data_IF_287990686341
#
_entry.id   IF_287990686341
#
_cell.length_a   1.000
_cell.length_b   1.000
_cell.length_c   1.000
_cell.angle_alpha   90.00
_cell.angle_beta   90.00
_cell.angle_gamma   90.00
#
_symmetry.space_group_name_H-M   'P 1'
#
loop_
_entity.id
_entity.type
_entity.pdbx_description
1 polymer ?
#
# COMPACT_ATOMS: atom_id res chain seq x y z
N UNK A 1 9.67 36.47 -29.97
CA UNK A 1 9.51 34.85 -29.77
C UNK A 1 10.87 34.97 -29.39
N UNK A 2 11.62 34.83 -28.27
CA UNK A 2 12.91 34.66 -28.33
C UNK A 2 13.58 33.42 -28.39
N UNK A 3 14.98 33.41 -28.89
CA UNK A 3 15.50 32.03 -29.04
C UNK A 3 16.23 31.41 -27.77
N UNK A 4 15.50 31.96 -26.43
CA UNK A 4 15.92 31.57 -25.13
C UNK A 4 15.58 30.29 -24.83
N UNK A 5 14.05 29.98 -24.65
CA UNK A 5 13.20 28.88 -24.33
C UNK A 5 13.73 27.43 -24.57
N UNK A 6 14.73 28.13 -26.13
CA UNK A 6 14.76 26.39 -26.84
C UNK A 6 16.14 25.28 -25.76
N UNK A 7 16.55 26.42 -24.98
CA UNK A 7 17.73 25.43 -24.52
C UNK A 7 17.56 24.77 -22.92
N UNK A 8 16.20 25.21 -22.39
CA UNK A 8 15.85 24.71 -20.97
C UNK A 8 15.40 23.64 -20.89
N UNK A 9 14.43 22.62 -22.25
CA UNK A 9 13.68 21.98 -22.38
C UNK A 9 15.20 20.62 -22.60
N UNK A 10 15.53 21.14 -23.46
CA UNK A 10 17.37 20.52 -23.76
C UNK A 10 17.96 20.02 -23.03
N UNK A 11 18.42 21.22 -21.83
CA UNK A 11 19.29 20.73 -20.58
C UNK A 11 18.52 19.77 -19.72
N UNK A 12 17.14 20.18 -19.31
CA UNK A 12 15.99 19.32 -18.33
C UNK A 12 16.89 17.35 -18.54
N UNK A 13 15.90 17.26 -20.55
CA UNK A 13 16.14 16.12 -21.18
C UNK A 13 17.26 15.18 -21.03
N UNK A 14 18.43 15.88 -21.09
CA UNK A 14 20.02 15.79 -21.12
C UNK A 14 20.62 15.19 -19.12
N UNK A 15 20.02 16.24 -18.62
CA UNK A 15 20.56 15.62 -16.78
C UNK A 15 19.30 14.73 -16.61
N UNK A 16 18.12 14.63 -17.45
CA UNK A 16 17.34 12.93 -16.81
C UNK A 16 17.59 11.83 -17.33
N UNK A 17 18.44 12.21 -19.00
CA UNK A 17 18.99 11.20 -19.33
C UNK A 17 20.27 10.86 -18.94
N UNK A 18 20.89 11.46 -18.08
CA UNK A 18 22.47 11.25 -17.79
C UNK A 18 21.84 10.82 -16.09
N UNK A 19 20.78 10.73 -16.02
CA UNK A 19 20.77 10.48 -14.47
C UNK A 19 19.84 8.93 -14.72
N UNK A 20 19.24 8.31 -15.67
CA UNK A 20 18.62 7.40 -15.66
C UNK A 20 19.71 6.43 -16.73
N UNK A 21 20.80 6.63 -17.76
CA UNK A 21 21.67 5.57 -18.38
C UNK A 21 22.14 4.28 -17.61
N UNK A 22 22.52 4.87 -16.23
CA UNK A 22 23.25 3.96 -15.49
C UNK A 22 22.41 2.82 -14.93
N UNK A 23 21.29 3.46 -14.93
CA UNK A 23 20.08 2.20 -13.87
C UNK A 23 19.68 0.86 -14.92
N UNK A 24 19.58 0.08 -14.21
CA UNK A 24 19.23 -1.31 -15.10
C UNK A 24 17.71 -0.78 -15.74
N UNK A 25 16.90 -1.42 -16.80
CA UNK A 25 15.65 -1.38 -17.65
C UNK A 25 14.60 -1.24 -16.68
N UNK A 26 14.31 -2.00 -15.79
CA UNK A 26 13.08 -2.16 -14.67
C UNK A 26 13.49 -1.17 -13.40
N UNK A 27 14.71 -0.66 -13.14
CA UNK A 27 14.54 0.48 -13.00
C UNK A 27 13.78 2.27 -13.00
N UNK A 28 14.55 2.22 -14.73
CA UNK A 28 14.44 2.78 -15.39
C UNK A 28 12.78 2.88 -15.54
N UNK A 29 12.15 2.04 -15.94
CA UNK A 29 10.76 1.88 -15.85
C UNK A 29 9.96 2.57 -15.32
N UNK A 30 10.36 1.93 -13.70
CA UNK A 30 9.70 2.77 -12.21
C UNK A 30 9.99 4.13 -12.26
N UNK A 31 10.77 4.57 -12.39
CA UNK A 31 11.31 5.87 -12.21
C UNK A 31 10.64 6.74 -13.19
N UNK A 32 10.43 6.22 -14.57
CA UNK A 32 9.32 6.45 -15.56
C UNK A 32 8.38 6.69 -15.62
N UNK A 33 7.77 5.50 -14.87
CA UNK A 33 6.22 5.66 -14.55
C UNK A 33 6.04 6.37 -13.06
N UNK A 34 6.74 6.30 -12.31
CA UNK A 34 6.73 7.94 -11.33
C UNK A 34 6.69 9.18 -11.94
N UNK A 35 7.28 9.57 -12.69
CA UNK A 35 7.37 10.45 -12.94
C UNK A 35 6.30 10.97 -14.14
N UNK A 36 5.57 9.98 -14.75
CA UNK A 36 4.92 10.16 -15.67
C UNK A 36 3.12 10.60 -15.17
N UNK A 37 3.49 9.50 -14.12
CA UNK A 37 1.47 9.90 -13.12
C UNK A 37 2.27 10.92 -12.11
N UNK A 38 3.08 11.74 -11.47
CA UNK A 38 3.44 12.63 -11.09
C UNK A 38 3.22 13.46 -11.98
N UNK A 39 3.53 14.08 -12.89
CA UNK A 39 3.08 15.05 -13.70
C UNK A 39 1.55 14.78 -14.53
N UNK A 40 0.97 14.21 -14.25
CA UNK A 40 -0.36 13.93 -14.98
C UNK A 40 0.11 13.58 -16.61
N UNK A 41 1.36 13.22 -17.04
CA UNK A 41 1.73 13.35 -18.64
C UNK A 41 0.99 11.73 -19.27
N UNK A 42 0.50 11.38 -20.08
CA UNK A 42 0.01 10.70 -20.61
C UNK A 42 1.22 10.19 -21.69
N UNK A 43 2.07 8.86 -21.26
CA UNK A 43 2.72 8.23 -22.19
C UNK A 43 2.30 8.34 -23.34
N UNK A 44 2.78 9.27 -24.42
CA UNK A 44 2.43 8.76 -25.94
C UNK A 44 3.20 7.87 -27.01
N UNK A 45 2.77 6.87 -26.45
CA UNK A 45 3.31 5.41 -26.76
C UNK A 45 2.55 5.53 -28.45
N UNK A 46 2.89 6.43 -29.53
CA UNK A 46 2.47 5.80 -30.79
C UNK A 46 3.00 4.73 -31.32
N UNK A 47 2.36 3.70 -31.13
CA UNK A 47 2.01 2.30 -31.75
C UNK A 47 0.37 2.38 -32.64
N UNK A 48 0.56 1.80 -33.49
CA UNK A 48 -0.52 1.97 -34.50
C UNK A 48 -2.20 1.04 -33.94
N UNK A 49 -3.27 1.60 -34.34
CA UNK A 49 -4.76 0.61 -34.34
C UNK A 49 -3.90 -0.78 -34.45
N UNK A 50 -4.45 -1.88 -33.46
CA UNK A 50 -4.97 -3.25 -34.39
C UNK A 50 -5.93 -3.62 -34.87
N UNK A 51 -6.08 -3.65 -36.01
CA UNK A 51 -6.90 -4.15 -36.87
C UNK A 51 -7.72 -5.07 -36.09
N UNK A 52 -8.86 -5.24 -35.75
CA UNK A 52 -9.37 -6.16 -35.89
C UNK A 52 -10.32 -7.26 -36.69
N UNK A 53 -10.13 -8.08 -36.76
CA UNK A 53 -10.77 -8.87 -37.53
C UNK A 53 -11.97 -9.31 -37.03
N UNK A 54 -13.04 -8.93 -38.21
CA UNK A 54 -14.43 -9.59 -37.82
C UNK A 54 -14.68 -10.93 -37.72
N UNK A 55 -14.92 -11.78 -36.96
CA UNK A 55 -15.96 -13.09 -37.70
C UNK A 55 -17.11 -12.93 -37.51
N UNK A 56 -17.70 -13.07 -38.79
CA UNK A 56 -19.12 -13.34 -39.01
C UNK A 56 -19.53 -14.80 -38.63
N UNK A 57 -21.06 -15.31 -37.69
CA UNK A 57 -21.81 -16.04 -38.08
C UNK A 57 -21.33 -17.68 -37.91
N UNK A 58 -22.26 -18.41 -36.79
CA UNK A 58 -22.51 -19.30 -36.81
C UNK A 58 -22.42 -20.72 -36.04
N UNK A 59 -23.26 -21.20 -35.14
CA UNK A 59 -24.04 -22.81 -34.91
C UNK A 59 -23.49 -23.82 -33.94
N UNK A 60 -24.16 -23.26 -32.93
CA UNK A 60 -24.25 -24.15 -31.62
C UNK A 60 -24.23 -25.70 -31.33
N UNK A 61 -24.24 -26.84 -30.98
CA UNK A 61 -24.22 -26.71 -29.47
C UNK A 61 -23.49 -27.73 -28.65
N UNK A 62 -24.10 -27.55 -26.93
CA UNK A 62 -23.51 -28.23 -26.39
C UNK A 62 -21.99 -28.31 -25.68
N UNK A 63 -21.42 -28.10 -24.35
CA UNK A 63 -21.37 -28.63 -22.98
C UNK A 63 -20.69 -28.22 -22.18
N UNK A 64 -21.91 -27.55 -21.06
CA UNK A 64 -21.31 -26.96 -19.55
C UNK A 64 -20.53 -26.12 -18.94
N UNK A 65 -21.38 -25.04 -18.09
CA UNK A 65 -21.47 -24.06 -17.09
C UNK A 65 -19.62 -24.69 -16.79
N UNK A 66 -19.17 -23.54 -15.70
CA UNK A 66 -19.87 -22.14 -15.04
C UNK A 66 -19.23 -20.95 -15.62
N UNK A 67 -20.39 -19.63 -15.44
CA UNK A 67 -20.35 -18.34 -15.37
C UNK A 67 -18.99 -17.98 -14.32
N UNK A 68 -18.94 -17.32 -15.10
CA UNK A 68 -17.49 -16.16 -14.55
C UNK A 68 -19.06 -15.08 -14.68
N UNK A 69 -19.43 -14.85 -13.57
CA UNK A 69 -20.42 -13.30 -13.34
C UNK A 69 -19.37 -12.40 -13.41
N UNK A 70 -19.88 -11.26 -14.69
CA UNK A 70 -19.55 -9.96 -14.85
C UNK A 70 -20.23 -9.41 -13.84
N UNK A 71 -19.20 -9.44 -12.15
CA UNK A 71 -19.26 -8.71 -11.24
C UNK A 71 -19.44 -7.12 -11.14
N UNK A 72 -19.68 -6.26 -11.85
CA UNK A 72 -19.97 -5.23 -11.60
C UNK A 72 -18.49 -4.45 -10.81
N UNK A 73 -18.32 -3.14 -12.19
CA UNK A 73 -17.42 -2.38 -11.51
C UNK A 73 -18.28 -1.36 -10.78
N UNK A 74 -17.84 -1.78 -9.54
CA UNK A 74 -18.25 -0.69 -7.99
C UNK A 74 -17.10 -0.39 -7.92
N UNK A 75 -16.79 1.29 -8.33
CA UNK A 75 -16.63 2.74 -8.10
C UNK A 75 -15.09 2.25 -6.98
N UNK A 76 -14.28 2.24 -7.74
CA UNK A 76 -12.24 2.00 -7.17
C UNK A 76 -12.90 3.57 -6.64
N UNK A 77 -12.88 3.61 -5.22
CA UNK A 77 -12.43 3.89 -4.27
C UNK A 77 -10.52 3.82 -4.25
N UNK A 78 -9.59 4.86 -5.19
CA UNK A 78 -8.49 5.11 -5.73
C UNK A 78 -8.04 6.04 -4.56
N UNK A 79 -8.48 5.15 -3.80
CA UNK A 79 -7.49 6.27 -2.08
C UNK A 79 -5.79 6.55 -2.37
N UNK A 80 -5.86 7.24 -2.69
CA UNK A 80 -4.72 8.22 -3.49
C UNK A 80 -3.68 8.01 -2.48
N UNK A 81 -2.26 7.60 -2.80
CA UNK A 81 -1.82 6.92 -1.51
C UNK A 81 -1.60 5.90 -1.56
N UNK A 82 -2.14 4.69 -1.74
CA UNK A 82 -2.27 3.49 -1.33
C UNK A 82 -1.93 2.38 -2.42
N UNK A 83 -0.67 1.69 -2.17
CA UNK A 83 0.01 0.30 -2.90
C UNK A 83 -0.73 -0.43 -3.20
N UNK A 84 -0.71 -0.97 -4.55
CA UNK A 84 -1.45 -1.84 -5.78
C UNK A 84 -1.63 -3.19 -5.35
N UNK A 85 -0.58 -3.63 -4.35
CA UNK A 85 -0.61 -4.52 -3.57
C UNK A 85 -1.83 -5.06 -2.32
N UNK A 86 -1.58 -3.44 -1.53
CA UNK A 86 -2.52 -3.13 -0.32
C UNK A 86 -4.32 -3.14 -0.84
N UNK A 87 -5.05 -2.40 -1.92
CA UNK A 87 -5.78 -2.41 -2.71
C UNK A 87 -6.11 -4.10 -2.69
N UNK A 88 -5.11 -4.93 -3.38
CA UNK A 88 -5.67 -6.40 -3.40
C UNK A 88 -6.07 -6.94 -2.28
N UNK A 89 -5.57 -6.72 -1.15
CA UNK A 89 -5.47 -7.43 -0.06
C UNK A 89 -6.96 -6.36 0.55
N UNK A 90 -7.43 -5.37 0.54
CA UNK A 90 -8.32 -4.78 0.68
C UNK A 90 -9.65 -5.02 0.34
N UNK A 91 -9.69 -5.57 -0.99
CA UNK A 91 -10.58 -6.34 -1.76
C UNK A 91 -10.64 -7.63 -0.91
N UNK A 92 -10.01 -7.86 -0.60
CA UNK A 92 -9.95 -9.78 0.10
C UNK A 92 -10.00 -10.12 1.22
N UNK A 93 -10.19 -8.30 1.84
CA UNK A 93 -10.12 -8.39 3.77
C UNK A 93 -11.77 -7.50 3.63
N UNK A 94 -12.56 -7.08 2.54
CA UNK A 94 -13.95 -6.54 2.32
C UNK A 94 -13.31 -5.11 3.07
N UNK A 95 -12.62 -4.79 3.28
CA UNK A 95 -12.15 -2.80 3.68
C UNK A 95 -12.11 -2.12 2.91
N UNK A 96 -13.18 -0.75 2.74
CA UNK A 96 -13.23 0.03 2.31
C UNK A 96 -12.09 1.34 2.67
N UNK A 97 -11.72 2.18 1.42
CA UNK A 97 -10.81 2.84 1.54
C UNK A 97 -11.25 4.45 2.72
N UNK A 98 -12.73 4.19 2.65
CA UNK A 98 -13.57 5.35 3.76
C UNK A 98 -13.05 4.86 5.09
N UNK A 99 -13.49 3.53 5.33
CA UNK A 99 -13.70 2.99 6.73
C UNK A 99 -11.79 2.97 7.13
N UNK A 100 -11.00 2.77 6.35
CA UNK A 100 -9.35 3.04 6.44
C UNK A 100 -9.15 4.12 7.20
N UNK A 101 -9.58 5.37 6.25
CA UNK A 101 -9.36 6.59 6.67
C UNK A 101 -9.50 7.03 7.98
N UNK A 102 -10.63 6.50 8.85
CA UNK A 102 -11.15 6.64 10.23
C UNK A 102 -9.94 6.09 11.23
N UNK A 103 -8.95 5.06 10.96
CA UNK A 103 -8.17 5.13 11.72
C UNK A 103 -6.72 5.26 11.31
N UNK A 104 -6.50 5.38 9.59
CA UNK A 104 -4.90 5.87 8.84
C UNK A 104 -5.46 7.18 8.72
N UNK A 105 -4.39 7.76 8.57
CA UNK A 105 -4.28 9.18 7.54
C UNK A 105 -3.79 9.26 6.54
N UNK A 106 -4.16 8.30 5.38
CA UNK A 106 -3.96 8.18 3.65
C UNK A 106 -3.39 9.17 3.52
N UNK A 107 -1.80 8.99 3.46
CA UNK A 107 -0.85 10.07 2.71
C UNK A 107 -0.53 9.18 1.22
N UNK A 108 0.15 10.39 0.78
CA UNK A 108 0.94 9.91 -0.47
C UNK A 108 2.34 9.65 -0.25
N UNK A 109 2.61 9.95 0.73
CA UNK A 109 4.33 9.69 0.97
C UNK A 109 4.16 8.45 2.52
N UNK A 110 3.46 8.94 3.06
CA UNK A 110 3.68 7.74 4.33
C UNK A 110 1.81 8.00 4.43
N UNK A 111 1.27 6.96 5.52
CA UNK A 111 0.12 6.10 5.87
C UNK A 111 0.68 6.18 7.64
N UNK A 112 0.14 6.97 8.43
CA UNK A 112 0.33 7.15 9.93
C UNK A 112 -0.76 6.91 10.61
N UNK A 113 -0.91 5.95 11.56
CA UNK A 113 -2.06 5.77 12.42
C UNK A 113 -2.54 6.57 13.44
N UNK A 114 -3.46 6.65 12.98
CA UNK A 114 -4.84 8.04 13.85
C UNK A 114 -5.82 7.59 14.47
N UNK A 115 -6.11 6.50 14.95
CA UNK A 115 -7.14 5.84 15.68
C UNK A 115 -7.19 6.58 16.82
N UNK A 116 -9.02 6.97 17.23
CA UNK A 116 -8.72 7.30 18.29
C UNK A 116 -8.43 6.88 19.68
N UNK A 117 -8.24 5.19 19.76
CA UNK A 117 -8.37 4.80 20.78
C UNK A 117 -7.70 3.07 20.25
N UNK A 118 -6.59 2.26 20.73
CA UNK A 118 -6.18 0.79 20.14
C UNK A 118 -6.47 -0.04 21.24
N UNK A 119 -7.12 -0.90 20.96
CA UNK A 119 -7.54 -2.10 21.46
C UNK A 119 -7.13 -2.52 22.73
N UNK A 120 -7.01 -3.05 23.60
CA UNK A 120 -6.42 -3.80 24.70
C UNK A 120 -6.25 -3.63 26.10
N UNK A 121 -6.78 -4.66 27.06
CA UNK A 121 -7.04 -4.56 28.35
C UNK A 121 -5.74 -3.81 29.27
N UNK A 122 -4.63 -5.04 28.83
CA UNK A 122 -3.24 -4.69 29.47
C UNK A 122 -2.30 -3.57 28.16
N UNK A 123 -1.31 -3.37 28.89
CA UNK A 123 0.00 -2.74 28.38
C UNK A 123 0.40 -3.31 26.68
N UNK A 124 0.44 -4.95 27.36
CA UNK A 124 0.89 -5.35 26.31
C UNK A 124 -0.08 -5.99 24.91
N UNK A 125 -0.79 -5.85 25.64
CA UNK A 125 -1.90 -6.44 24.61
C UNK A 125 -2.07 -5.16 23.40
N UNK A 126 -2.25 -4.18 24.19
CA UNK A 126 -1.92 -2.55 23.22
C UNK A 126 -0.65 -2.63 22.53
N UNK A 127 0.26 -2.68 22.78
CA UNK A 127 1.62 -3.04 22.49
C UNK A 127 1.51 -3.96 21.34
N UNK A 128 0.43 -5.16 21.26
CA UNK A 128 0.19 -6.08 20.20
C UNK A 128 -0.86 -5.37 18.78
N UNK A 129 -1.63 -4.76 19.36
CA UNK A 129 -2.35 -4.27 19.26
C UNK A 129 -1.91 -3.26 17.66
N UNK A 130 -0.73 -1.81 18.57
CA UNK A 130 -0.34 -1.39 17.77
C UNK A 130 0.57 -1.64 16.84
N UNK A 131 1.74 -2.83 16.94
CA UNK A 131 2.84 -3.12 16.20
C UNK A 131 1.55 -3.85 15.08
N UNK A 132 0.39 -4.54 15.21
CA UNK A 132 -0.42 -4.80 14.13
C UNK A 132 -0.46 -3.46 13.62
N UNK A 133 -1.42 -3.17 13.80
CA UNK A 133 -1.95 -1.74 13.10
C UNK A 133 -0.64 -1.05 12.33
N UNK A 134 0.31 -0.62 12.83
CA UNK A 134 1.54 0.05 11.98
C UNK A 134 2.45 -0.67 10.70
N UNK A 135 2.09 -2.20 11.15
CA UNK A 135 2.05 -3.04 10.22
C UNK A 135 1.69 -2.98 8.93
N UNK A 136 0.23 -2.78 9.18
CA UNK A 136 -1.07 -2.63 8.21
C UNK A 136 -0.41 -1.27 7.32
N UNK A 137 -0.38 -0.04 8.18
CA UNK A 137 0.15 1.39 7.82
C UNK A 137 1.39 1.23 7.22
N UNK A 138 1.98 0.49 7.25
CA UNK A 138 3.28 0.05 6.07
C UNK A 138 2.79 -0.41 4.77
N UNK A 139 2.24 -1.73 5.21
CA UNK A 139 1.79 -2.41 4.13
C UNK A 139 0.72 -1.32 2.58
N UNK A 140 -0.04 -0.83 3.29
CA UNK A 140 -0.97 0.05 3.07
C UNK A 140 0.18 0.84 1.77
N UNK A 141 1.17 1.97 2.56
CA UNK A 141 2.05 2.69 1.73
C UNK A 141 2.71 2.13 0.80
N UNK A 142 3.52 1.04 1.50
CA UNK A 142 4.74 0.29 0.85
C UNK A 142 4.35 -0.88 -0.29
N UNK A 143 3.01 -1.67 0.65
CA UNK A 143 2.94 -3.17 -0.24
C UNK A 143 3.59 -4.01 0.66
N UNK A 144 4.45 -3.34 1.68
CA UNK A 144 5.71 -4.18 2.73
C UNK A 144 4.80 -4.15 3.72
N UNK A 145 4.38 -5.15 5.05
CA UNK A 145 3.67 -5.10 6.36
C UNK A 145 5.08 -4.33 7.57
N UNK A 146 5.78 -3.87 7.06
CA UNK A 146 6.97 -2.89 7.86
C UNK A 146 6.89 -1.98 8.53
N UNK A 147 7.63 -1.35 9.78
CA UNK A 147 7.66 -0.52 10.48
C UNK A 147 8.98 -0.65 11.05
N UNK A 148 9.62 0.19 11.97
CA UNK A 148 10.89 0.80 12.85
C UNK A 148 10.22 0.62 13.68
N UNK A 149 11.27 0.15 14.62
CA UNK A 149 11.35 0.48 16.09
C UNK A 149 10.85 1.68 16.47
N UNK A 150 11.39 2.97 16.06
CA UNK A 150 10.86 4.19 16.49
C UNK A 150 9.52 4.55 16.11
N UNK A 151 8.81 4.47 15.13
CA UNK A 151 8.08 4.61 15.10
C UNK A 151 6.99 3.78 15.74
N UNK A 152 7.16 2.61 16.39
CA UNK A 152 6.46 1.47 17.06
C UNK A 152 6.31 2.19 18.46
N UNK A 153 7.52 2.96 18.88
CA UNK A 153 7.98 3.01 20.52
C UNK A 153 7.24 4.76 20.44
N UNK A 154 6.97 5.69 19.52
CA UNK A 154 6.26 6.96 18.92
C UNK A 154 4.85 6.77 19.19
N UNK A 155 4.23 5.42 18.12
CA UNK A 155 2.72 5.28 18.83
C UNK A 155 2.65 4.41 20.22
N UNK A 156 3.67 3.96 20.81
CA UNK A 156 3.28 3.65 22.24
C UNK A 156 2.75 4.22 23.02
N UNK A 157 4.15 5.90 22.58
CA UNK A 157 4.22 6.51 23.55
C UNK A 157 2.39 7.55 23.23
N UNK A 158 2.23 7.15 22.09
CA UNK A 158 0.81 8.44 22.08
C UNK A 158 -0.66 7.28 22.60
N UNK A 159 -0.67 6.03 22.61
CA UNK A 159 -1.41 5.27 23.21
C UNK A 159 -1.03 4.85 24.60
N UNK A 160 -0.06 5.43 25.83
CA UNK A 160 0.05 5.37 26.63
C UNK A 160 -0.04 3.41 26.46
N UNK A 161 0.73 3.04 25.83
CA UNK A 161 1.15 1.77 25.89
C UNK A 161 2.51 1.38 26.08
N UNK A 162 3.63 2.17 25.95
CA UNK A 162 4.70 2.32 26.18
C UNK A 162 5.23 2.05 27.89
N UNK A 163 6.10 0.82 28.02
CA UNK A 163 6.74 0.29 29.43
C UNK A 163 7.97 -0.15 28.85
N UNK A 164 8.98 1.07 29.23
CA UNK A 164 10.34 1.12 28.74
C UNK A 164 11.09 -0.53 29.52
N UNK A 165 10.56 -0.49 30.64
CA UNK A 165 11.16 -1.91 31.27
C UNK A 165 10.74 -3.46 30.73
N UNK A 166 9.22 -3.06 30.68
CA UNK A 166 8.55 -4.74 29.59
C UNK A 166 8.80 -4.68 28.25
N UNK A 167 9.06 -3.79 27.62
CA UNK A 167 9.09 -3.33 26.33
C UNK A 167 9.42 -4.32 24.97
N UNK A 168 10.68 -4.98 25.67
CA UNK A 168 11.29 -5.68 24.70
C UNK A 168 10.98 -7.36 25.14
N UNK A 169 9.99 -7.26 26.57
CA UNK A 169 9.32 -8.85 26.60
C UNK A 169 8.35 -8.63 26.46
N UNK A 170 7.18 -7.74 26.06
CA UNK A 170 5.85 -8.09 24.88
C UNK A 170 6.29 -7.94 23.75
N UNK A 171 7.32 -6.95 22.97
CA UNK A 171 7.99 -7.77 21.74
C UNK A 171 8.27 -9.00 21.77
N UNK A 172 9.02 -9.67 22.56
CA UNK A 172 9.37 -11.53 22.21
C UNK A 172 7.95 -12.10 22.36
N UNK A 173 7.16 -11.53 23.04
CA UNK A 173 5.70 -12.22 23.26
C UNK A 173 4.95 -12.16 21.98
N UNK A 174 5.16 -11.53 21.09
CA UNK A 174 4.08 -11.15 19.78
C UNK A 174 5.10 -11.89 18.12
N UNK A 175 6.29 -12.66 18.58
CA UNK A 175 7.32 -12.86 17.99
C UNK A 175 6.36 -13.68 17.04
N UNK A 176 5.01 -14.56 16.97
CA UNK A 176 4.57 -14.84 16.02
C UNK A 176 3.89 -14.15 14.93
N UNK A 177 3.68 -12.83 15.33
CA UNK A 177 2.85 -12.20 14.16
C UNK A 177 3.67 -11.42 14.06
N UNK A 178 4.67 -10.44 14.89
CA UNK A 178 5.83 -10.04 14.39
C UNK A 178 7.04 -10.46 14.27
N UNK A 179 7.98 -10.37 12.82
CA UNK A 179 8.81 -10.75 12.83
C UNK A 179 10.34 -9.46 12.99
N UNK A 180 11.49 -9.44 13.59
CA UNK A 180 12.23 -8.95 12.70
C UNK A 180 12.83 -8.79 13.98
N UNK A 181 13.64 -7.19 13.95
CA UNK A 181 14.94 -6.65 15.20
C UNK A 181 15.23 -5.14 14.63
N UNK A 182 15.33 -4.67 16.55
CA UNK A 182 15.07 -3.36 16.05
C UNK A 182 16.23 -2.55 15.17
N UNK A 183 17.31 -3.41 14.82
CA UNK A 183 18.50 -2.78 13.86
C UNK A 183 17.98 -3.13 12.12
N UNK A 184 17.02 -3.76 12.03
CA UNK A 184 16.69 -4.33 10.36
C UNK A 184 14.97 -3.64 10.55
N UNK A 185 14.32 -3.17 11.69
CA UNK A 185 13.08 -3.18 11.85
C UNK A 185 12.35 -4.22 11.84
N UNK A 186 10.59 -4.07 12.10
CA UNK A 186 9.81 -5.06 12.60
C UNK A 186 8.81 -5.38 10.79
N UNK A 187 8.01 -6.56 10.88
CA UNK A 187 7.72 -6.71 9.85
C UNK A 187 6.30 -7.72 10.27
N UNK A 188 5.24 -7.85 9.53
CA UNK A 188 4.32 -8.69 10.20
C UNK A 188 4.58 -9.85 9.29
N UNK A 189 3.96 -11.33 10.22
CA UNK A 189 3.72 -12.72 9.90
C UNK A 189 2.40 -12.75 8.88
N UNK A 190 2.59 -13.87 8.19
CA UNK A 190 1.02 -13.83 7.43
C UNK A 190 0.11 -13.98 8.56
N UNK A 191 0.45 -14.69 9.42
CA UNK A 191 -0.78 -14.59 10.78
C UNK A 191 -0.82 -12.97 11.14
N UNK A 192 0.35 -12.31 11.69
CA UNK A 192 -0.41 -11.26 11.74
C UNK A 192 -0.81 -10.24 10.98
N UNK A 193 -0.84 -10.82 9.70
CA UNK A 193 -1.62 -9.66 8.75
C UNK A 193 -3.13 -10.39 9.07
N UNK A 194 -3.17 -11.01 9.31
CA UNK A 194 -4.52 -12.30 9.51
C UNK A 194 -5.17 -10.98 10.73
N UNK A 195 -4.30 -11.75 11.74
CA UNK A 195 -4.92 -10.68 13.18
C UNK A 195 -4.89 -9.33 13.14
N UNK A 196 -4.43 -8.58 12.20
CA UNK A 196 -4.29 -7.47 12.04
C UNK A 196 -5.62 -7.01 11.73
N UNK A 197 -5.79 -7.82 10.34
CA UNK A 197 -6.99 -7.37 9.97
C UNK A 197 -8.58 -7.80 10.62
N UNK A 198 -8.88 -9.08 11.41
CA UNK A 198 -9.32 -9.16 11.97
C UNK A 198 -9.45 -7.70 13.13
N UNK A 199 -8.63 -7.08 13.72
CA UNK A 199 -8.33 -6.49 14.72
C UNK A 199 -9.20 -5.32 14.29
N UNK A 200 -9.08 -4.50 13.04
CA UNK A 200 -9.19 -3.48 11.83
C UNK A 200 -11.00 -3.59 12.16
N UNK A 201 -11.26 -4.59 11.56
CA UNK A 201 -12.84 -5.21 11.83
C UNK A 201 -13.25 -4.99 13.00
N UNK A 202 -12.87 -5.74 13.54
CA UNK A 202 -13.50 -5.14 15.26
C UNK A 202 -13.60 -3.81 15.73
N UNK A 203 -12.76 -3.23 15.30
CA UNK A 203 -12.17 -1.75 15.51
C UNK A 203 -13.85 -0.89 14.96
N UNK A 204 -13.64 -1.49 13.75
CA UNK A 204 -14.70 -0.67 12.78
C UNK A 204 -16.25 -0.74 13.06
N UNK A 205 -16.41 -2.22 13.75
CA UNK A 205 -17.57 -3.02 14.23
C UNK A 205 -18.08 -2.80 16.05
N UNK A 206 -17.10 -2.21 16.73
CA UNK A 206 -16.99 -1.92 17.86
C UNK A 206 -17.02 -0.28 18.22
N UNK A 207 -17.38 0.44 17.25
CA UNK A 207 -17.24 1.92 17.61
C UNK A 207 -18.17 2.50 17.93
#
# INVERSE_FOLDING_TARGET
MSAEDEDLEFLAMRQVYASLKDLDVNAQNRVLDYVTRRLSLTRRTDDPEPIQPSPRTRTEPDDVSPESQEGKSGEADDVEGISPIALKWMRRSQLSGKQLSILFSLGIEEIDLVAKAVPGKSKAERVKSIALLLGIAGYLSSGAARFTDEKLREACGHYNAYDGTNFSKHLRAISAEVAGTKENGYALSSRGLTEATELIKAMLTGG
#
